data_IF_062180074152
#
_entry.id   IF_062180074152
#
_cell.length_a   1.000
_cell.length_b   1.000
_cell.length_c   1.000
_cell.angle_alpha   90.00
_cell.angle_beta   90.00
_cell.angle_gamma   90.00
#
_symmetry.space_group_name_H-M   'P 1'
#
loop_
_entity.id
_entity.type
_entity.pdbx_description
1 polymer ?
#
# COMPACT_ATOMS: atom_id res chain seq x y z
N UNK A 1 42.40 43.72 -19.13
CA UNK A 1 41.02 44.58 -18.76
C UNK A 1 39.82 43.88 -19.39
N UNK A 2 38.71 43.99 -17.98
CA UNK A 2 38.65 42.62 -17.29
C UNK A 2 36.93 42.11 -17.31
N UNK A 3 36.13 41.64 -16.44
CA UNK A 3 35.21 41.57 -16.02
C UNK A 3 34.11 40.08 -16.59
N UNK A 4 33.76 39.19 -15.70
CA UNK A 4 32.95 39.44 -14.55
C UNK A 4 32.93 37.55 -14.10
N UNK A 5 33.07 36.93 -13.08
CA UNK A 5 32.99 36.59 -11.75
C UNK A 5 31.83 36.08 -11.65
N UNK A 6 30.89 35.19 -11.69
CA UNK A 6 29.58 34.93 -10.73
C UNK A 6 29.32 32.92 -10.26
N UNK A 7 30.18 32.91 -9.84
CA UNK A 7 29.67 31.52 -9.15
C UNK A 7 27.99 30.81 -9.27
N UNK A 8 27.88 30.00 -9.36
CA UNK A 8 26.41 28.96 -9.45
C UNK A 8 27.03 27.33 -8.89
N UNK A 9 26.85 27.12 -7.58
CA UNK A 9 26.35 25.94 -7.33
C UNK A 9 26.79 24.22 -7.59
N UNK A 10 28.35 24.31 -7.18
CA UNK A 10 28.19 23.38 -6.09
C UNK A 10 28.69 23.55 -4.72
N UNK A 11 27.93 22.47 -4.29
CA UNK A 11 27.12 22.79 -2.86
C UNK A 11 25.88 22.94 -2.47
N UNK A 12 24.78 22.02 -2.93
CA UNK A 12 23.62 21.62 -2.14
C UNK A 12 23.27 20.10 -2.80
N UNK A 13 23.55 19.09 -2.25
CA UNK A 13 22.90 17.72 -2.33
C UNK A 13 24.08 16.80 -0.70
N UNK A 14 23.97 17.85 0.42
CA UNK A 14 24.18 16.75 1.47
C UNK A 14 22.75 16.61 2.29
N UNK A 15 22.38 14.59 2.17
CA UNK A 15 20.77 14.60 2.43
C UNK A 15 20.90 14.95 3.41
N UNK A 16 19.55 15.51 3.74
CA UNK A 16 18.99 16.37 4.49
C UNK A 16 18.83 14.97 6.04
N UNK A 17 19.11 14.57 6.61
CA UNK A 17 18.74 14.05 8.10
C UNK A 17 17.82 14.87 8.80
N UNK A 18 16.94 14.12 9.98
CA UNK A 18 16.44 15.25 10.69
C UNK A 18 16.80 16.23 12.02
N UNK A 19 16.79 17.39 11.58
CA UNK A 19 17.09 18.50 12.15
C UNK A 19 16.69 18.68 13.36
N UNK A 20 17.68 18.59 14.77
CA UNK A 20 17.09 18.55 16.14
C UNK A 20 17.41 19.80 16.19
N UNK A 21 16.58 20.14 17.92
CA UNK A 21 16.77 21.40 18.87
C UNK A 21 17.77 21.41 19.62
N UNK A 22 18.55 22.83 19.41
CA UNK A 22 19.57 23.08 20.38
C UNK A 22 19.15 24.00 21.27
N UNK A 23 20.02 24.68 21.97
CA UNK A 23 19.53 25.64 23.06
C UNK A 23 18.50 26.78 22.72
N UNK A 24 18.04 26.96 23.76
CA UNK A 24 17.47 27.94 23.32
C UNK A 24 15.95 27.79 22.18
N UNK A 25 16.18 26.57 21.68
CA UNK A 25 15.02 26.27 20.44
C UNK A 25 15.61 26.61 19.47
N UNK A 26 17.12 26.81 18.91
CA UNK A 26 17.67 26.81 17.87
C UNK A 26 17.37 25.61 17.05
N UNK A 27 17.11 25.45 15.77
CA UNK A 27 17.62 24.62 14.69
C UNK A 27 18.99 24.18 14.52
N UNK A 28 19.32 22.63 15.17
CA UNK A 28 20.61 22.27 14.63
C UNK A 28 21.10 22.26 13.22
N UNK A 29 22.46 22.51 13.08
CA UNK A 29 23.03 22.05 11.52
C UNK A 29 23.32 20.38 11.62
N UNK A 30 23.32 20.37 10.62
CA UNK A 30 23.39 18.51 9.97
C UNK A 30 24.67 17.97 10.66
N UNK A 31 24.61 16.97 11.40
CA UNK A 31 25.74 16.50 12.42
C UNK A 31 26.50 17.09 13.70
N UNK A 32 25.18 18.48 14.25
CA UNK A 32 25.69 18.86 15.13
C UNK A 32 25.34 18.35 16.74
N UNK A 33 26.63 17.81 17.37
CA UNK A 33 26.32 17.30 18.25
C UNK A 33 26.50 18.23 19.51
N UNK A 34 25.43 18.57 20.66
CA UNK A 34 25.59 18.90 21.83
C UNK A 34 25.76 18.11 22.65
N UNK A 35 26.48 18.29 23.43
CA UNK A 35 26.81 17.60 25.38
C UNK A 35 26.01 17.76 25.98
N UNK A 36 24.62 17.09 26.41
CA UNK A 36 24.36 16.78 27.17
C UNK A 36 25.12 17.51 28.33
N UNK A 37 24.32 18.59 29.25
CA UNK A 37 25.10 19.13 30.84
C UNK A 37 24.63 17.72 31.38
N UNK A 38 25.88 17.87 32.74
CA UNK A 38 25.65 16.99 33.42
C UNK A 38 24.22 16.60 34.15
N UNK A 39 23.30 17.30 34.51
CA UNK A 39 21.99 17.69 35.32
C UNK A 39 21.12 16.59 34.02
N UNK A 40 21.26 17.07 32.57
CA UNK A 40 20.56 16.25 31.65
C UNK A 40 21.00 14.48 31.37
N UNK A 41 22.09 14.72 31.77
CA UNK A 41 22.57 13.34 31.74
C UNK A 41 22.24 12.36 33.15
N UNK A 42 22.73 12.47 34.12
CA UNK A 42 21.69 11.99 35.09
C UNK A 42 20.02 11.61 35.11
N UNK A 43 19.21 12.72 33.83
CA UNK A 43 17.92 12.80 34.15
C UNK A 43 17.75 11.90 32.97
N UNK A 44 19.04 11.69 31.93
CA UNK A 44 18.35 10.29 30.97
C UNK A 44 18.95 9.58 31.71
N UNK A 45 19.21 9.20 32.49
CA UNK A 45 20.09 7.94 33.18
C UNK A 45 19.02 6.98 34.17
N UNK A 46 18.15 8.25 34.92
CA UNK A 46 17.22 8.19 35.82
C UNK A 46 15.97 7.63 34.75
N UNK A 47 15.41 8.09 33.53
CA UNK A 47 14.37 7.73 32.78
C UNK A 47 15.09 6.20 32.33
N UNK A 48 16.09 6.02 31.93
CA UNK A 48 16.61 4.68 31.22
C UNK A 48 16.73 3.74 32.62
N UNK A 49 16.79 3.97 33.66
CA UNK A 49 16.69 3.03 34.94
C UNK A 49 15.21 2.80 35.42
N UNK A 50 14.34 3.70 34.99
CA UNK A 50 13.26 3.37 35.26
C UNK A 50 12.39 2.31 34.26
N UNK A 51 11.97 3.03 32.91
CA UNK A 51 11.89 2.82 31.95
C UNK A 51 12.93 1.65 30.97
N UNK A 52 13.96 1.71 31.08
CA UNK A 52 14.65 0.49 30.46
C UNK A 52 14.70 -0.54 30.63
N UNK A 53 15.50 -1.74 30.20
CA UNK A 53 15.65 -3.23 30.75
C UNK A 53 14.16 -3.87 29.95
N UNK A 54 13.66 -3.76 28.84
CA UNK A 54 13.21 -4.76 28.03
C UNK A 54 11.54 -3.87 27.80
N UNK A 55 11.31 -3.05 28.57
CA UNK A 55 9.32 -2.24 28.29
C UNK A 55 9.10 -2.04 27.28
N UNK A 56 10.36 -0.41 26.89
CA UNK A 56 10.18 -0.17 25.79
C UNK A 56 10.05 -1.06 24.56
N UNK A 57 10.87 -1.84 24.40
CA UNK A 57 10.94 -2.98 23.36
C UNK A 57 9.93 -4.00 23.47
N UNK A 58 9.40 -4.66 24.42
CA UNK A 58 7.93 -4.74 24.77
C UNK A 58 7.45 -4.51 23.72
N UNK A 59 6.91 -3.33 24.05
CA UNK A 59 5.71 -1.92 23.84
C UNK A 59 5.86 -1.65 22.43
N UNK A 60 7.16 -1.44 21.67
CA UNK A 60 7.50 -1.62 20.53
C UNK A 60 6.84 -2.75 19.57
N UNK A 61 7.54 -3.80 19.96
CA UNK A 61 7.50 -5.07 19.22
C UNK A 61 6.05 -5.83 19.45
N UNK A 62 5.81 -5.27 20.43
CA UNK A 62 3.94 -5.67 20.65
C UNK A 62 2.78 -4.95 19.31
N UNK A 63 3.89 -3.72 19.27
CA UNK A 63 2.69 -2.11 18.38
C UNK A 63 3.27 -2.92 16.82
N UNK A 64 4.67 -3.06 16.55
CA UNK A 64 4.98 -3.85 15.49
C UNK A 64 4.09 -5.08 15.09
N UNK A 65 4.34 -6.20 15.93
CA UNK A 65 3.22 -6.93 15.49
C UNK A 65 1.84 -6.98 15.24
N UNK A 66 1.03 -5.93 16.32
CA UNK A 66 -0.61 -5.36 15.62
C UNK A 66 -0.50 -4.82 14.43
N UNK A 67 0.36 -4.93 13.65
CA UNK A 67 0.71 -4.59 12.40
C UNK A 67 0.80 -5.11 11.48
N UNK A 68 1.02 -6.60 11.46
CA UNK A 68 1.11 -7.83 10.76
C UNK A 68 2.56 -8.30 10.77
N UNK A 69 3.74 -7.28 10.80
CA UNK A 69 4.72 -8.00 11.00
C UNK A 69 5.09 -9.13 11.88
N UNK A 70 6.44 -9.98 11.57
CA UNK A 70 6.63 -11.31 11.95
C UNK A 70 7.12 -11.29 12.93
N UNK A 71 7.22 -12.24 14.09
CA UNK A 71 7.72 -11.96 15.71
C UNK A 71 9.12 -11.79 15.48
N UNK A 72 9.91 -12.85 14.33
CA UNK A 72 11.21 -12.47 14.52
C UNK A 72 11.88 -10.99 14.00
N UNK A 73 11.44 -10.27 12.93
CA UNK A 73 11.30 -8.93 12.39
C UNK A 73 10.93 -7.76 13.25
N UNK A 74 9.49 -7.97 14.33
CA UNK A 74 9.63 -7.63 14.99
C UNK A 74 10.43 -7.49 16.34
N UNK A 75 10.99 -8.17 16.38
CA UNK A 75 12.09 -8.15 17.87
C UNK A 75 13.03 -7.13 17.28
N UNK A 76 13.96 -7.49 16.04
CA UNK A 76 15.15 -6.87 15.42
C UNK A 76 14.80 -5.55 15.18
N UNK A 77 13.75 -4.99 14.69
CA UNK A 77 13.03 -3.79 14.33
C UNK A 77 12.88 -2.91 15.79
N UNK A 78 12.28 -3.83 17.13
CA UNK A 78 11.95 -3.37 18.00
C UNK A 78 13.11 -2.40 19.04
N UNK A 79 14.30 -3.06 19.23
CA UNK A 79 15.65 -2.99 19.54
C UNK A 79 15.99 -1.59 18.95
N UNK A 80 16.19 -1.61 17.59
CA UNK A 80 16.61 0.03 16.72
C UNK A 80 15.77 0.64 16.92
N UNK A 81 14.55 0.35 16.79
CA UNK A 81 13.24 1.82 17.08
C UNK A 81 13.79 2.53 18.78
N UNK A 82 13.82 1.39 20.11
CA UNK A 82 13.99 2.15 21.33
C UNK A 82 15.63 2.21 21.52
N UNK A 83 16.70 2.28 21.02
CA UNK A 83 17.66 3.07 20.46
C UNK A 83 17.39 4.64 19.83
N UNK A 84 16.89 4.26 18.47
CA UNK A 84 16.34 5.80 17.87
C UNK A 84 15.67 6.38 19.16
N UNK A 85 15.06 6.14 19.93
CA UNK A 85 14.01 6.81 20.80
C UNK A 85 14.95 7.52 21.86
N UNK A 86 15.72 6.74 22.54
CA UNK A 86 16.71 6.82 23.65
C UNK A 86 17.66 7.90 23.01
N UNK A 87 18.16 8.05 21.84
CA UNK A 87 18.95 8.88 20.71
C UNK A 87 18.02 10.33 20.64
N UNK A 88 16.91 10.29 20.38
CA UNK A 88 16.04 11.03 20.09
C UNK A 88 15.69 12.00 21.67
N UNK A 89 15.04 11.08 22.51
CA UNK A 89 15.34 11.98 23.91
C UNK A 89 16.58 12.57 24.02
N UNK A 90 17.83 12.12 24.09
CA UNK A 90 18.33 12.86 24.67
C UNK A 90 19.09 14.35 23.58
N UNK A 91 18.68 14.25 22.27
CA UNK A 91 18.91 15.52 21.18
C UNK A 91 17.39 16.24 21.66
N UNK A 92 16.43 16.31 21.97
CA UNK A 92 15.42 17.14 22.41
C UNK A 92 15.74 17.94 24.08
N UNK A 93 16.78 18.03 23.87
CA UNK A 93 17.10 19.00 25.18
C UNK A 93 16.02 20.04 26.13
N UNK A 94 15.17 20.49 24.75
CA UNK A 94 14.12 21.68 25.39
C UNK A 94 12.45 21.01 25.28
N UNK A 95 12.78 19.52 24.89
CA UNK A 95 11.41 19.34 25.80
C UNK A 95 11.21 18.54 27.04
N UNK A 96 9.68 18.15 27.57
CA UNK A 96 9.27 18.23 28.55
C UNK A 96 10.36 16.83 29.42
N UNK A 97 10.56 15.97 28.75
CA UNK A 97 11.26 15.27 28.97
C UNK A 97 12.88 15.25 29.69
N UNK A 98 13.65 16.22 29.33
CA UNK A 98 14.99 17.02 29.63
C UNK A 98 14.89 18.29 29.95
N UNK A 99 13.70 18.97 30.60
CA UNK A 99 13.64 20.31 30.78
C UNK A 99 13.75 20.33 32.08
N UNK A 100 13.99 21.42 32.66
CA UNK A 100 14.52 21.26 34.48
C UNK A 100 13.37 21.48 35.34
N UNK A 101 12.18 21.34 34.81
CA UNK A 101 10.95 20.91 35.61
C UNK A 101 10.70 19.19 35.80
N UNK A 102 10.19 18.98 36.87
CA UNK A 102 10.38 17.57 36.97
C UNK A 102 8.44 16.81 36.51
N UNK A 103 8.24 16.20 35.95
CA UNK A 103 7.57 15.65 35.33
C UNK A 103 6.64 14.15 36.26
N UNK A 104 5.39 14.43 36.74
CA UNK A 104 5.38 13.15 37.13
C UNK A 104 5.46 11.79 36.68
N UNK A 105 5.02 10.19 37.29
CA UNK A 105 5.73 9.17 36.56
C UNK A 105 4.72 9.09 35.48
N UNK A 106 3.50 9.40 35.25
CA UNK A 106 2.85 9.22 34.38
C UNK A 106 2.66 10.01 33.15
N UNK A 107 2.91 11.33 32.95
CA UNK A 107 3.37 11.92 32.01
C UNK A 107 5.12 11.86 31.64
N UNK A 108 5.82 11.13 32.32
CA UNK A 108 7.18 10.81 31.45
C UNK A 108 6.52 9.53 30.96
N UNK A 109 5.81 8.54 30.99
CA UNK A 109 5.63 7.28 30.71
C UNK A 109 4.92 7.41 29.41
N UNK A 110 3.71 8.47 29.09
CA UNK A 110 3.04 8.67 28.45
C UNK A 110 3.96 9.49 27.11
N UNK A 111 4.52 10.18 27.68
CA UNK A 111 5.71 11.02 26.52
C UNK A 111 6.30 10.53 25.83
N UNK A 112 6.99 9.23 26.74
CA UNK A 112 8.18 8.22 26.62
C UNK A 112 7.43 7.16 25.25
N UNK A 113 6.55 6.89 25.64
CA UNK A 113 5.58 5.66 24.71
C UNK A 113 5.09 5.95 23.74
N UNK A 114 5.02 7.60 23.67
CA UNK A 114 4.21 8.06 22.41
C UNK A 114 5.72 8.70 21.53
N UNK A 115 6.93 8.92 22.03
CA UNK A 115 7.94 9.22 21.54
C UNK A 115 8.70 7.64 20.21
N UNK A 116 7.89 6.70 21.23
CA UNK A 116 8.59 5.54 20.53
C UNK A 116 7.04 5.12 19.56
N UNK A 117 6.27 5.35 19.85
CA UNK A 117 4.71 5.27 18.70
C UNK A 117 5.36 6.36 17.69
N UNK A 118 6.44 7.31 17.31
CA UNK A 118 6.41 8.29 16.40
C UNK A 118 7.70 8.09 15.82
N UNK A 119 8.56 7.05 16.35
CA UNK A 119 9.68 6.75 15.95
C UNK A 119 9.21 5.12 15.06
N UNK A 120 8.09 4.66 14.95
CA UNK A 120 7.88 3.68 14.59
C UNK A 120 7.19 4.22 13.11
N UNK A 121 6.11 5.10 13.38
CA UNK A 121 5.53 5.99 12.39
C UNK A 121 6.42 6.55 11.10
N UNK A 122 7.49 7.14 11.72
CA UNK A 122 8.72 7.61 10.97
C UNK A 122 9.63 6.50 10.25
N UNK A 123 9.66 5.36 10.99
CA UNK A 123 10.63 4.25 10.27
C UNK A 123 9.61 3.63 9.38
N UNK A 124 8.55 3.68 9.73
CA UNK A 124 7.64 2.74 8.38
C UNK A 124 6.93 3.84 7.25
N UNK A 125 7.29 5.19 7.54
CA UNK A 125 6.73 6.31 6.80
C UNK A 125 8.12 6.39 5.70
N UNK A 126 9.83 5.81 6.39
CA UNK A 126 10.65 5.86 5.49
C UNK A 126 11.03 4.31 4.90
N UNK A 127 10.43 3.41 5.11
CA UNK A 127 9.80 2.17 4.85
C UNK A 127 9.01 2.32 3.26
N UNK A 128 7.76 3.23 3.50
CA UNK A 128 7.25 3.56 2.04
C UNK A 128 7.66 4.48 1.76
N UNK A 129 9.07 4.70 1.35
CA UNK A 129 9.57 5.48 0.45
C UNK A 129 10.08 4.55 -0.68
N UNK A 130 9.53 3.86 -1.35
CA UNK A 130 9.71 2.88 -2.32
C UNK A 130 10.69 1.88 -2.49
N UNK A 131 11.74 2.28 -1.31
CA UNK A 131 12.71 1.37 -1.40
C UNK A 131 12.86 -0.20 -0.15
N UNK A 132 12.17 -0.99 -0.81
CA UNK A 132 11.91 -2.92 -0.08
C UNK A 132 13.42 -2.90 -0.69
N UNK A 133 13.81 -4.38 0.00
CA UNK A 133 14.24 -5.14 -0.17
C UNK A 133 13.91 -5.81 -1.92
N UNK A 134 14.71 -5.96 -2.92
CA UNK A 134 14.43 -5.88 -4.10
C UNK A 134 14.53 -7.75 -4.39
N UNK A 135 13.87 -8.29 -4.60
CA UNK A 135 13.45 -9.66 -4.56
C UNK A 135 14.34 -10.11 -6.52
N UNK A 136 15.44 -9.95 -6.93
CA UNK A 136 15.99 -10.10 -8.04
C UNK A 136 15.50 -11.58 -8.58
N UNK A 137 14.99 -12.23 -7.81
CA UNK A 137 14.64 -14.05 -8.56
C UNK A 137 13.19 -13.30 -9.13
N UNK A 138 12.34 -12.70 -8.49
CA UNK A 138 10.64 -12.05 -8.89
C UNK A 138 10.73 -11.86 -10.31
N UNK A 139 10.00 -12.13 -11.16
CA UNK A 139 10.02 -12.04 -12.43
C UNK A 139 9.17 -10.59 -12.43
N UNK A 140 7.99 -10.30 -11.32
CA UNK A 140 7.31 -9.07 -11.59
C UNK A 140 8.30 -8.05 -11.61
N UNK A 141 9.47 -7.80 -10.46
CA UNK A 141 9.95 -7.07 -9.73
C UNK A 141 11.16 -7.11 -10.88
N UNK A 142 11.86 -7.67 -11.40
CA UNK A 142 12.27 -7.76 -12.72
C UNK A 142 12.05 -6.63 -13.93
N UNK A 143 10.53 -6.50 -14.32
CA UNK A 143 10.12 -6.11 -15.27
C UNK A 143 9.90 -5.00 -14.45
N UNK A 144 9.73 -4.19 -13.40
CA UNK A 144 9.46 -3.05 -13.18
C UNK A 144 10.95 -2.30 -12.88
N UNK A 145 11.89 -2.86 -12.69
CA UNK A 145 13.50 -2.56 -13.03
C UNK A 145 13.75 -2.23 -14.04
N UNK A 146 13.46 -2.86 -15.29
CA UNK A 146 13.85 -3.02 -16.58
C UNK A 146 14.36 -1.32 -17.45
N UNK A 147 13.98 -0.76 -16.73
CA UNK A 147 14.52 0.43 -17.89
C UNK A 147 15.23 0.69 -17.20
N UNK A 148 16.58 0.71 -15.87
CA UNK A 148 17.60 0.95 -15.71
C UNK A 148 18.43 -0.06 -15.65
N UNK A 149 18.62 -0.91 -16.40
CA UNK A 149 19.29 -2.37 -16.08
C UNK A 149 19.83 -2.34 -17.84
N UNK A 150 20.69 -2.01 -18.65
CA UNK A 150 21.19 -2.33 -19.37
C UNK A 150 20.91 -2.69 -20.32
N UNK A 151 20.39 -2.39 -21.56
CA UNK A 151 19.82 -3.12 -23.06
C UNK A 151 19.30 -4.56 -23.09
N UNK A 152 19.61 -5.32 -21.82
CA UNK A 152 19.10 -6.55 -21.71
C UNK A 152 17.94 -7.07 -21.17
N UNK A 153 17.36 -5.80 -20.64
CA UNK A 153 15.91 -6.30 -20.49
C UNK A 153 15.12 -5.95 -21.51
N UNK A 154 14.64 -6.86 -22.14
CA UNK A 154 13.57 -6.65 -23.41
C UNK A 154 12.56 -6.12 -22.75
N UNK A 155 11.71 -4.57 -23.35
CA UNK A 155 10.60 -4.35 -23.16
C UNK A 155 9.83 -5.75 -23.42
N UNK A 156 9.18 -6.39 -22.55
CA UNK A 156 8.83 -7.94 -23.56
C UNK A 156 7.16 -7.11 -24.07
N UNK A 157 7.36 -7.45 -25.42
CA UNK A 157 6.06 -7.66 -25.94
C UNK A 157 5.37 -8.47 -25.36
N UNK A 158 4.10 -7.82 -24.90
CA UNK A 158 2.99 -8.62 -24.44
C UNK A 158 2.85 -9.96 -24.67
N UNK A 159 2.85 -11.09 -24.21
CA UNK A 159 3.00 -12.44 -24.96
C UNK A 159 1.37 -12.19 -25.21
N UNK A 160 1.58 -12.47 -26.69
CA UNK A 160 0.45 -12.77 -27.69
C UNK A 160 -1.01 -13.04 -26.51
N UNK A 161 -0.97 -13.93 -25.69
CA UNK A 161 -2.32 -14.08 -25.43
C UNK A 161 -3.12 -12.69 -24.40
N UNK A 162 -2.40 -12.05 -23.50
CA UNK A 162 -2.40 -10.64 -22.68
C UNK A 162 -2.71 -9.85 -23.85
N UNK A 163 -1.84 -9.39 -25.14
CA UNK A 163 -2.34 -8.67 -25.54
C UNK A 163 -3.64 -8.54 -26.68
N UNK A 164 -4.03 -9.64 -26.63
CA UNK A 164 -5.02 -10.19 -27.06
C UNK A 164 -6.38 -9.94 -26.49
N UNK A 165 -6.12 -10.42 -25.28
CA UNK A 165 -7.04 -9.70 -24.00
C UNK A 165 -7.10 -8.25 -23.63
N UNK A 166 -5.95 -7.40 -23.86
CA UNK A 166 -6.16 -5.73 -23.58
C UNK A 166 -6.79 -5.52 -24.64
N UNK A 167 -6.59 -6.13 -26.23
CA UNK A 167 -7.24 -5.64 -27.32
C UNK A 167 -8.53 -6.27 -27.08
N UNK A 168 -9.51 -6.70 -26.85
CA UNK A 168 -10.78 -6.77 -26.51
C UNK A 168 -11.25 -6.23 -25.29
N UNK A 169 -10.58 -5.40 -24.96
CA UNK A 169 -11.56 -4.27 -23.98
C UNK A 169 -12.19 -3.06 -24.36
N UNK A 170 -12.98 -2.68 -24.19
CA UNK A 170 -13.98 -1.68 -24.22
C UNK A 170 -12.56 -0.55 -24.58
N UNK A 171 -12.90 0.00 -25.55
CA UNK A 171 -11.60 1.39 -25.74
C UNK A 171 -11.39 2.33 -24.57
N UNK A 172 -12.58 3.24 -24.08
CA UNK A 172 -12.43 3.61 -22.65
C UNK A 172 -11.72 2.88 -21.48
N UNK A 173 -11.82 1.64 -20.64
CA UNK A 173 -11.14 0.99 -19.97
C UNK A 173 -10.30 0.56 -20.26
N UNK A 174 -10.10 0.08 -21.72
CA UNK A 174 -8.57 0.30 -22.27
C UNK A 174 -7.94 1.03 -21.96
N UNK A 175 -8.17 2.71 -22.46
CA UNK A 175 -7.49 3.48 -22.36
C UNK A 175 -7.04 3.95 -20.86
N UNK A 176 -7.91 4.05 -19.84
CA UNK A 176 -7.97 3.75 -18.80
C UNK A 176 -7.19 3.18 -17.88
N UNK A 177 -7.14 1.67 -18.37
CA UNK A 177 -6.26 0.70 -17.76
C UNK A 177 -4.67 0.67 -18.03
N UNK A 178 -3.92 1.03 -19.38
CA UNK A 178 -2.80 1.53 -20.18
C UNK A 178 -1.99 2.53 -19.37
N UNK A 179 -2.98 4.13 -19.01
CA UNK A 179 -2.79 5.00 -18.31
C UNK A 179 -2.26 4.59 -16.92
N UNK A 180 -2.59 4.06 -16.14
CA UNK A 180 -2.84 3.49 -14.90
C UNK A 180 -1.49 2.16 -14.85
N UNK A 181 -1.11 1.65 -15.71
CA UNK A 181 -0.28 1.15 -15.49
C UNK A 181 0.97 1.48 -15.96
N UNK A 182 0.85 2.76 -16.88
CA UNK A 182 1.72 3.85 -16.84
C UNK A 182 2.87 4.53 -15.49
N UNK A 183 2.08 4.12 -14.29
CA UNK A 183 1.93 5.11 -13.21
C UNK A 183 1.19 5.85 -13.06
N UNK A 184 0.25 6.52 -13.89
CA UNK A 184 -0.52 8.03 -13.83
C UNK A 184 -0.93 7.93 -13.19
N UNK A 185 -1.46 9.31 -12.09
CA UNK A 185 -2.13 8.61 -11.07
C UNK A 185 -3.53 9.16 -11.28
N UNK A 186 -4.65 8.84 -10.40
CA UNK A 186 -5.96 8.92 -11.07
C UNK A 186 -6.72 10.00 -11.38
N UNK A 187 -6.12 11.16 -10.68
CA UNK A 187 -6.71 12.70 -11.31
C UNK A 187 -6.47 12.69 -12.88
N UNK A 188 -4.92 12.50 -13.10
CA UNK A 188 -4.50 12.80 -14.94
C UNK A 188 -4.97 11.93 -15.27
N UNK A 189 -5.30 10.46 -14.83
CA UNK A 189 -6.07 9.55 -15.74
C UNK A 189 -7.57 10.02 -16.07
N UNK A 190 -8.33 10.56 -15.22
CA UNK A 190 -9.70 11.03 -15.44
C UNK A 190 -9.47 12.41 -16.29
N UNK A 191 -8.55 13.17 -16.20
CA UNK A 191 -8.32 14.08 -17.17
C UNK A 191 -8.33 13.97 -18.86
N UNK A 192 -7.32 12.92 -18.71
CA UNK A 192 -6.69 12.16 -20.18
C UNK A 192 -8.01 11.30 -20.91
N UNK A 193 -8.91 10.84 -20.33
CA UNK A 193 -10.13 9.86 -20.54
C UNK A 193 -11.10 11.35 -20.86
N UNK A 194 -11.12 12.53 -20.29
CA UNK A 194 -12.35 12.76 -20.19
C UNK A 194 -13.39 12.99 -18.97
N UNK A 195 -13.27 12.35 -18.18
CA UNK A 195 -13.72 11.92 -17.29
C UNK A 195 -13.80 12.20 -15.81
N UNK A 196 -15.15 12.08 -14.60
CA UNK A 196 -14.37 12.37 -13.46
C UNK A 196 -13.63 11.29 -12.25
N UNK A 197 -12.94 11.55 -11.77
CA UNK A 197 -11.87 10.67 -10.78
C UNK A 197 -12.78 9.85 -10.36
N UNK A 198 -13.75 9.49 -9.82
CA UNK A 198 -14.70 8.12 -9.22
C UNK A 198 -14.98 7.21 -10.66
N UNK A 199 -14.91 7.71 -11.87
CA UNK A 199 -15.29 7.63 -13.38
C UNK A 199 -13.85 6.82 -13.68
N UNK A 200 -13.00 7.39 -13.53
CA UNK A 200 -11.65 7.01 -14.00
C UNK A 200 -11.57 5.87 -13.47
N UNK A 201 -11.43 5.87 -11.53
CA UNK A 201 -11.25 4.58 -11.16
C UNK A 201 -12.17 3.55 -11.40
N UNK A 202 -13.47 3.73 -11.81
CA UNK A 202 -14.53 2.47 -12.07
C UNK A 202 -13.89 1.95 -13.25
N UNK A 203 -13.73 2.72 -14.61
CA UNK A 203 -12.64 2.35 -16.11
C UNK A 203 -11.77 1.22 -15.71
N UNK A 204 -10.84 1.54 -14.61
CA UNK A 204 -10.03 0.72 -14.15
C UNK A 204 -10.35 -0.69 -13.78
N UNK A 205 -11.11 -0.32 -12.56
CA UNK A 205 -12.03 -1.88 -11.93
C UNK A 205 -12.36 -2.16 -12.75
N UNK A 206 -13.18 -2.19 -13.68
CA UNK A 206 -13.99 -2.60 -15.01
C UNK A 206 -13.24 -3.34 -15.95
N UNK A 207 -12.30 -2.71 -16.26
CA UNK A 207 -11.09 -3.33 -17.41
C UNK A 207 -10.96 -4.63 -16.22
N UNK A 208 -10.33 -4.81 -15.52
CA UNK A 208 -9.76 -5.58 -14.77
C UNK A 208 -10.64 -6.47 -14.57
N UNK A 209 -11.71 -6.52 -13.76
CA UNK A 209 -12.90 -7.08 -13.48
C UNK A 209 -13.03 -8.30 -15.21
N UNK A 210 -13.18 -7.38 -16.71
CA UNK A 210 -13.17 -8.04 -17.77
C UNK A 210 -12.10 -8.70 -18.08
N UNK A 211 -10.94 -8.48 -17.58
CA UNK A 211 -9.76 -9.44 -18.05
C UNK A 211 -9.47 -10.88 -16.98
N UNK A 212 -10.34 -10.82 -15.49
CA UNK A 212 -10.26 -11.66 -14.96
C UNK A 212 -11.14 -12.13 -15.19
N UNK A 213 -12.42 -12.36 -16.14
CA UNK A 213 -13.32 -13.23 -16.54
C UNK A 213 -13.14 -14.04 -17.70
N UNK A 214 -12.39 -13.48 -18.33
CA UNK A 214 -11.62 -13.60 -19.84
C UNK A 214 -10.64 -14.48 -19.60
N UNK A 215 -9.67 -14.56 -18.10
CA UNK A 215 -8.73 -15.23 -18.00
C UNK A 215 -8.87 -15.24 -15.92
N UNK A 216 -9.71 -16.27 -15.81
CA UNK A 216 -9.50 -16.29 -14.23
C UNK A 216 -8.70 -16.78 -13.50
N UNK A 217 -7.17 -17.64 -14.71
CA UNK A 217 -6.33 -18.14 -14.17
C UNK A 217 -4.98 -16.49 -13.97
N UNK A 218 -5.61 -15.60 -13.95
CA UNK A 218 -4.94 -14.49 -14.02
C UNK A 218 -5.36 -13.40 -12.68
N UNK A 219 -6.28 -13.86 -12.18
CA UNK A 219 -6.59 -13.61 -10.67
C UNK A 219 -6.06 -14.42 -9.83
N UNK A 220 -6.79 -14.08 -8.32
CA UNK A 220 -6.00 -14.75 -7.00
C UNK A 220 -6.68 -15.87 -7.16
N UNK A 221 -6.14 -16.39 -5.76
CA UNK A 221 -6.46 -18.04 -5.51
C UNK A 221 -8.33 -17.62 -5.56
N UNK A 222 -8.99 -18.99 -6.40
CA UNK A 222 -9.93 -19.27 -5.66
C UNK A 222 -10.59 -19.28 -4.57
N UNK A 223 -11.83 -18.93 -3.98
CA UNK A 223 -12.29 -19.06 -3.05
C UNK A 223 -13.00 -20.34 -3.03
N UNK A 224 -12.93 -21.02 -1.83
CA UNK A 224 -13.24 -22.56 -1.07
C UNK A 224 -15.08 -22.79 -0.93
N UNK A 225 -15.38 -23.38 -2.11
CA UNK A 225 -16.68 -23.49 -2.14
C UNK A 225 -17.69 -23.57 -1.12
N UNK A 226 -16.65 -24.26 -0.24
CA UNK A 226 -17.48 -24.93 1.29
C UNK A 226 -17.81 -23.82 1.98
N UNK A 227 -16.75 -22.52 2.17
CA UNK A 227 -16.92 -20.85 2.84
C UNK A 227 -17.99 -20.68 2.39
N UNK A 228 -18.59 -20.68 1.40
CA UNK A 228 -19.75 -19.48 1.17
C UNK A 228 -21.28 -19.87 1.24
N UNK A 229 -21.73 -18.85 1.82
CA UNK A 229 -23.38 -19.04 1.85
C UNK A 229 -24.21 -20.18 1.15
N UNK A 230 -24.49 -20.77 1.62
CA UNK A 230 -25.70 -21.91 1.44
C UNK A 230 -26.50 -21.30 -0.31
N UNK A 231 -27.02 -20.03 -0.31
CA UNK A 231 -27.30 -19.29 -1.41
C UNK A 231 -26.55 -19.21 -2.65
N UNK A 232 -25.28 -18.64 -2.19
CA UNK A 232 -24.00 -18.60 -3.40
C UNK A 232 -23.67 -20.11 -4.02
N UNK A 233 -23.41 -20.99 -2.94
CA UNK A 233 -23.60 -22.23 -3.92
C UNK A 233 -24.33 -22.69 -4.26
N UNK A 234 -25.59 -22.61 -4.18
CA UNK A 234 -26.60 -22.98 -5.05
C UNK A 234 -26.78 -22.27 -6.24
N UNK A 235 -26.58 -21.23 -6.65
CA UNK A 235 -26.67 -20.38 -7.73
C UNK A 235 -25.19 -20.82 -8.57
N UNK A 236 -24.40 -20.67 -7.88
CA UNK A 236 -22.63 -21.37 -8.74
C UNK A 236 -23.49 -22.79 -8.94
N UNK A 237 -23.90 -23.75 -8.51
CA UNK A 237 -23.93 -25.48 -8.86
C UNK A 237 -24.54 -25.08 -10.37
N UNK A 238 -25.97 -23.68 -10.34
CA UNK A 238 -26.52 -23.39 -11.42
C UNK A 238 -25.73 -23.05 -13.11
N UNK A 239 -24.86 -21.97 -12.92
CA UNK A 239 -23.70 -21.45 -13.52
C UNK A 239 -23.03 -23.18 -14.40
N UNK A 240 -22.20 -22.86 -15.42
CA UNK A 240 -21.31 -23.25 -16.28
C UNK A 240 -20.03 -23.09 -15.74
N UNK A 241 -19.49 -24.36 -16.16
CA UNK A 241 -17.79 -24.50 -15.03
C UNK A 241 -16.35 -22.93 -14.89
N UNK A 242 -16.87 -22.74 -16.33
CA UNK A 242 -15.83 -21.31 -16.39
C UNK A 242 -16.32 -19.94 -15.68
N UNK A 243 -17.65 -19.99 -15.80
CA UNK A 243 -18.77 -18.60 -14.88
C UNK A 243 -18.03 -19.21 -13.92
N UNK A 244 -18.26 -20.63 -13.11
CA UNK A 244 -17.48 -20.60 -11.32
C UNK A 244 -16.36 -20.62 -11.20
N UNK A 245 -15.44 -20.69 -12.00
CA UNK A 245 -14.01 -20.45 -12.13
C UNK A 245 -13.76 -18.70 -11.88
N UNK A 246 -14.49 -18.31 -12.61
CA UNK A 246 -13.93 -16.60 -12.65
C UNK A 246 -14.75 -16.01 -11.56
N UNK A 247 -16.16 -16.74 -11.37
CA UNK A 247 -16.92 -15.92 -9.77
C UNK A 247 -16.43 -16.20 -8.46
N UNK A 248 -15.49 -17.42 -8.37
CA UNK A 248 -14.64 -17.87 -7.22
C UNK A 248 -13.49 -17.07 -7.07
N UNK A 249 -12.79 -16.06 -8.22
CA UNK A 249 -11.93 -15.65 -8.15
C UNK A 249 -11.92 -14.01 -8.08
N UNK A 250 -13.04 -13.93 -8.04
CA UNK A 250 -13.97 -12.11 -7.79
C UNK A 250 -13.68 -11.96 -6.41
N UNK A 251 -13.93 -10.46 -5.77
CA UNK A 251 -14.09 -9.63 -4.92
C UNK A 251 -15.55 -10.01 -4.54
N UNK A 252 -16.05 -10.22 -3.11
CA UNK A 252 -17.21 -10.76 -2.32
C UNK A 252 -18.51 -9.76 -3.41
N UNK A 253 -18.33 -8.22 -3.77
CA UNK A 253 -19.27 -7.99 -4.04
C UNK A 253 -19.92 -8.07 -5.26
N UNK A 254 -18.62 -7.85 -5.99
CA UNK A 254 -18.34 -8.10 -7.64
C UNK A 254 -19.11 -10.00 -7.76
N UNK A 255 -18.55 -10.87 -7.14
CA UNK A 255 -19.09 -11.95 -7.12
C UNK A 255 -20.46 -11.92 -6.74
N UNK A 256 -21.06 -11.30 -5.73
CA UNK A 256 -22.31 -11.44 -4.90
C UNK A 256 -23.31 -10.69 -6.37
N UNK A 257 -22.65 -9.63 -6.82
CA UNK A 257 -23.63 -8.98 -7.53
C UNK A 257 -23.83 -9.84 -9.08
N UNK A 258 -23.05 -10.20 -9.52
CA UNK A 258 -23.08 -11.01 -10.77
C UNK A 258 -23.82 -12.43 -10.53
N UNK A 259 -23.94 -13.10 -9.40
CA UNK A 259 -25.08 -14.21 -8.90
C UNK A 259 -26.38 -13.63 -8.90
N UNK A 260 -26.68 -12.58 -8.32
CA UNK A 260 -27.98 -12.07 -8.32
C UNK A 260 -28.58 -11.56 -9.58
N UNK A 261 -27.62 -10.75 -10.65
CA UNK A 261 -28.00 -10.34 -12.02
C UNK A 261 -28.00 -11.59 -12.90
N UNK A 262 -26.80 -12.58 -13.07
CA UNK A 262 -26.52 -13.54 -14.16
C UNK A 262 -27.74 -14.60 -14.01
N UNK A 263 -27.32 -15.32 -12.26
CA UNK A 263 -28.03 -16.40 -11.94
C UNK A 263 -29.79 -16.02 -11.70
N UNK A 264 -29.75 -14.88 -10.64
CA UNK A 264 -31.53 -14.82 -10.43
C UNK A 264 -32.03 -13.83 -11.18
N UNK A 265 -31.76 -13.35 -12.24
CA UNK A 265 -32.24 -12.01 -13.03
C UNK A 265 -32.46 -10.98 -12.15
N UNK A 266 -31.82 -10.61 -11.10
CA UNK A 266 -32.47 -9.53 -10.45
C UNK A 266 -31.64 -8.31 -11.47
N UNK A 267 -32.74 -7.15 -11.41
CA UNK A 267 -32.26 -5.44 -12.09
C UNK A 267 -30.96 -4.98 -11.10
N UNK A 268 -30.23 -3.94 -11.05
CA UNK A 268 -29.87 -3.27 -10.52
C UNK A 268 -29.91 -2.72 -9.41
N UNK A 269 -31.34 -2.24 -9.34
CA UNK A 269 -31.96 -1.61 -8.22
C UNK A 269 -32.45 -2.59 -6.79
N UNK A 270 -32.42 -3.88 -7.16
CA UNK A 270 -32.71 -4.96 -6.78
C UNK A 270 -31.73 -5.77 -6.21
N UNK A 271 -30.71 -5.79 -7.20
CA UNK A 271 -29.39 -6.64 -6.37
C UNK A 271 -28.93 -5.83 -5.52
N UNK A 272 -28.66 -4.25 -5.77
CA UNK A 272 -28.11 -2.70 -4.19
C UNK A 272 -28.80 -3.19 -3.19
N UNK A 273 -29.87 -3.68 -2.92
CA UNK A 273 -31.05 -3.25 -2.42
C UNK A 273 -30.74 -5.13 -1.30
N UNK A 274 -31.14 -5.72 -1.99
CA UNK A 274 -30.20 -7.23 -1.67
C UNK A 274 -28.99 -7.71 -0.88
N UNK A 275 -27.91 -6.80 -1.68
CA UNK A 275 -26.56 -6.76 -0.88
C UNK A 275 -26.37 -5.71 0.11
N UNK A 276 -27.25 -5.11 0.18
CA UNK A 276 -27.35 -3.07 0.80
C UNK A 276 -26.06 -2.32 0.76
N UNK A 277 -25.93 -2.74 -0.50
CA UNK A 277 -24.89 -1.42 -1.16
C UNK A 277 -25.23 -0.41 -1.41
N UNK A 278 -24.83 0.66 -1.88
CA UNK A 278 -25.12 1.88 -2.48
C UNK A 278 -24.80 1.24 -4.43
N UNK A 279 -26.06 2.05 -4.97
CA UNK A 279 -26.15 1.07 -6.34
C UNK A 279 -24.92 1.62 -7.04
N UNK A 280 -23.87 2.36 -6.74
CA UNK A 280 -22.95 2.93 -7.57
C UNK A 280 -22.18 1.97 -7.59
N UNK A 281 -22.04 0.97 -6.35
CA UNK A 281 -21.04 -0.59 -6.35
C UNK A 281 -21.29 -0.97 -7.28
N UNK A 282 -22.78 -1.42 -7.30
CA UNK A 282 -22.78 -2.77 -8.35
C UNK A 282 -23.23 -2.61 -9.60
N UNK A 283 -23.44 -1.04 -10.25
CA UNK A 283 -23.73 -0.98 -11.47
C UNK A 283 -22.37 -1.01 -12.38
N UNK A 284 -21.40 -0.79 -11.99
CA UNK A 284 -19.74 -1.13 -12.95
C UNK A 284 -20.10 -2.70 -13.31
N UNK A 285 -19.66 -3.33 -12.60
CA UNK A 285 -20.21 -4.64 -12.46
C UNK A 285 -21.25 -5.47 -13.39
N UNK A 286 -22.32 -5.03 -13.11
CA UNK A 286 -23.32 -5.09 -14.12
C UNK A 286 -23.56 -4.77 -15.34
N UNK A 287 -22.77 -3.64 -15.38
CA UNK A 287 -23.19 -3.06 -16.83
C UNK A 287 -22.33 -3.67 -17.55
N UNK A 288 -21.09 -3.81 -17.43
CA UNK A 288 -20.12 -4.43 -18.08
C UNK A 288 -19.78 -5.99 -18.36
N UNK A 289 -19.49 -6.13 -17.27
CA UNK A 289 -19.10 -7.58 -17.04
C UNK A 289 -20.35 -8.60 -17.53
N UNK A 290 -21.57 -8.65 -16.36
CA UNK A 290 -22.69 -9.56 -17.13
C UNK A 290 -22.60 -9.86 -18.13
N UNK A 291 -22.68 -9.07 -19.42
CA UNK A 291 -22.68 -9.50 -20.87
C UNK A 291 -21.28 -10.79 -20.95
N UNK A 292 -19.88 -10.55 -20.65
CA UNK A 292 -18.84 -11.15 -20.68
C UNK A 292 -19.11 -12.54 -19.88
N UNK A 293 -19.40 -12.35 -18.89
CA UNK A 293 -19.77 -13.79 -17.64
C UNK A 293 -20.79 -14.37 -18.78
N UNK A 294 -22.25 -14.33 -19.34
CA UNK A 294 -23.03 -15.19 -20.18
C UNK A 294 -22.47 -15.61 -20.81
N UNK A 295 -21.47 -15.14 -21.65
CA UNK A 295 -20.60 -15.63 -23.02
C UNK A 295 -19.88 -16.85 -22.98
N UNK A 296 -19.19 -16.30 -21.38
CA UNK A 296 -18.65 -17.84 -20.77
C UNK A 296 -19.35 -19.06 -21.17
N UNK A 297 -18.64 -20.09 -21.87
CA UNK A 297 -18.88 -21.43 -21.96
C UNK A 297 -17.88 -22.51 -21.78
N UNK A 298 -18.54 -23.68 -21.49
CA UNK A 298 -17.73 -24.85 -21.15
C UNK A 298 -16.36 -25.10 -21.77
N UNK A 299 -16.38 -24.38 -22.64
CA UNK A 299 -14.62 -24.76 -23.93
C UNK A 299 -13.95 -23.69 -23.66
N UNK A 300 -14.47 -22.56 -23.02
CA UNK A 300 -13.64 -21.42 -23.14
C UNK A 300 -12.56 -21.66 -22.03
N UNK A 301 -12.56 -23.02 -20.96
CA UNK A 301 -11.59 -23.30 -20.58
C UNK A 301 -10.37 -24.29 -20.96
N UNK A 302 -10.76 -24.40 -22.39
CA UNK A 302 -9.34 -25.66 -23.10
C UNK A 302 -8.78 -24.37 -23.47
N UNK A 303 -8.61 -22.82 -23.40
CA UNK A 303 -7.87 -22.37 -24.04
C UNK A 303 -6.99 -21.35 -23.68
N UNK A 304 -6.86 -21.48 -21.52
CA UNK A 304 -6.27 -21.06 -21.06
C UNK A 304 -5.07 -21.81 -20.71
N UNK A 305 -4.64 -22.67 -21.32
CA UNK A 305 -3.90 -23.85 -20.65
C UNK A 305 -2.19 -23.67 -21.59
#
# INVERSE_FOLDING_TARGET
>A
MPGTLTKRIADDAVTAGPTGNGPGGRKLQNGEIIPLTPEQSERLAALYAEFGGGRLESYARRKLMNRGMRRSEAATLAEDIVQETWVAVARETTKPLMGPKPLGEDDRRILLFAQVKTQIHQHLRRGMAGEGPVDWSDPVICNWLCPLVSNECVRTILPAYLDRMVAALPERERQALLLRLEGMNMRLVAEHVGCSYPTANRLVETALLLLQIDNPELSGEPVAVETLPRWERDELNRMSAAQQAALLRMDEVSRRALLLHVGQGLNITDVSRKLGVPRYQVLPVLGACAKSLRALNADDMTVAA
#
